data_IF_183137008542
#
_entry.id   IF_183137008542
#
_cell.length_a   1.000
_cell.length_b   1.000
_cell.length_c   1.000
_cell.angle_alpha   90.00
_cell.angle_beta   90.00
_cell.angle_gamma   90.00
#
_symmetry.space_group_name_H-M   'P 1'
#
loop_
_entity.id
_entity.type
_entity.pdbx_description
1 polymer ?
#
# COMPACT_ATOMS: atom_id res chain seq x y z
N UNK A 1 -10.20 -4.45 -48.46
CA UNK A 1 -9.61 -5.68 -47.70
C UNK A 1 -8.31 -4.95 -46.94
N UNK A 2 -7.58 -3.65 -47.30
CA UNK A 2 -6.63 -3.30 -46.57
C UNK A 2 -6.93 -2.28 -45.75
N UNK A 3 -8.34 -1.63 -45.85
CA UNK A 3 -8.86 -0.49 -44.98
C UNK A 3 -9.76 -1.02 -43.20
N UNK A 4 -9.88 -2.52 -44.04
CA UNK A 4 -10.86 -3.21 -42.93
C UNK A 4 -9.27 -4.07 -42.08
N UNK A 5 -8.72 -3.86 -42.04
CA UNK A 5 -7.17 -4.30 -41.27
C UNK A 5 -6.56 -2.87 -40.49
N UNK A 6 -6.99 -1.84 -41.20
CA UNK A 6 -5.99 -0.96 -40.25
C UNK A 6 -7.53 -0.17 -39.25
N UNK A 7 -8.44 -0.64 -39.28
CA UNK A 7 -9.37 -0.06 -38.19
C UNK A 7 -9.19 -1.11 -36.97
N UNK A 8 -9.20 -2.10 -37.35
CA UNK A 8 -8.72 -3.40 -36.71
C UNK A 8 -7.85 -3.16 -35.29
N UNK A 9 -6.54 -3.21 -36.19
CA UNK A 9 -5.21 -2.47 -35.82
C UNK A 9 -5.34 -1.22 -34.62
N UNK A 10 -6.27 -0.06 -34.86
CA UNK A 10 -6.76 1.22 -34.16
C UNK A 10 -7.42 0.81 -33.38
N UNK A 11 -8.15 -0.04 -33.36
CA UNK A 11 -9.05 -0.25 -32.43
C UNK A 11 -8.96 -1.18 -31.25
N UNK A 12 -7.61 -1.89 -31.32
CA UNK A 12 -6.63 -3.05 -30.15
C UNK A 12 -6.11 -2.22 -29.49
N UNK A 13 -5.07 -0.95 -30.31
CA UNK A 13 -4.08 0.01 -29.91
C UNK A 13 -4.54 0.65 -29.20
N UNK A 14 -5.89 0.94 -29.17
CA UNK A 14 -7.19 2.10 -27.76
C UNK A 14 -7.61 1.14 -26.45
N UNK A 15 -7.05 -0.03 -26.30
CA UNK A 15 -7.73 -0.75 -25.06
C UNK A 15 -6.03 -0.83 -24.12
N UNK A 16 -5.25 -0.70 -24.40
CA UNK A 16 -3.95 -1.20 -24.25
C UNK A 16 -3.68 0.00 -22.89
N UNK A 17 -4.10 1.34 -22.37
CA UNK A 17 -3.93 2.36 -21.63
C UNK A 17 -4.64 2.38 -20.45
N UNK A 18 -5.44 1.07 -19.91
CA UNK A 18 -6.12 1.93 -18.78
C UNK A 18 -5.63 1.55 -17.55
N UNK A 19 -4.56 0.51 -17.11
CA UNK A 19 -3.85 -0.17 -15.88
C UNK A 19 -2.72 1.02 -15.31
N UNK A 20 -2.20 1.70 -16.28
CA UNK A 20 -1.28 2.21 -15.45
C UNK A 20 -1.81 4.22 -15.14
N UNK A 21 -3.19 4.50 -14.98
CA UNK A 21 -3.72 5.36 -14.60
C UNK A 21 -3.65 5.83 -13.58
N UNK A 22 -4.00 4.65 -12.35
CA UNK A 22 -4.37 4.89 -11.14
C UNK A 22 -2.83 5.26 -9.92
N UNK A 23 -2.07 4.69 -10.26
CA UNK A 23 -0.88 5.18 -9.05
C UNK A 23 -0.21 6.26 -9.54
N UNK A 24 -0.74 7.26 -10.50
CA UNK A 24 -0.32 8.67 -10.87
C UNK A 24 -1.04 9.83 -9.91
N UNK A 25 -2.51 9.09 -10.15
CA UNK A 25 -3.49 10.17 -9.45
C UNK A 25 -3.93 9.65 -7.46
N UNK A 26 -2.90 9.06 -7.29
CA UNK A 26 -2.82 8.72 -5.78
C UNK A 26 -1.55 9.67 -5.11
N UNK A 27 -2.37 9.75 -3.46
CA UNK A 27 -1.25 9.48 -2.59
C UNK A 27 -0.08 9.34 -2.89
N UNK A 28 0.31 8.07 -3.23
CA UNK A 28 1.98 7.54 -3.10
C UNK A 28 2.43 7.93 -4.99
N UNK A 29 1.93 8.74 -5.53
CA UNK A 29 2.77 9.48 -6.42
C UNK A 29 3.25 10.68 -5.66
N UNK A 30 4.68 10.18 -5.30
CA UNK A 30 5.84 11.66 -4.72
C UNK A 30 6.55 12.32 -6.14
N UNK A 31 6.49 11.89 -7.27
CA UNK A 31 6.91 12.50 -8.23
C UNK A 31 6.59 14.03 -8.41
N UNK A 32 7.29 14.54 -9.20
CA UNK A 32 7.10 15.63 -10.00
C UNK A 32 6.38 16.13 -10.78
N UNK A 33 5.94 14.96 -11.25
CA UNK A 33 4.61 14.58 -12.32
C UNK A 33 2.94 14.44 -11.20
N UNK A 34 3.23 14.71 -10.48
CA UNK A 34 1.98 15.01 -9.85
C UNK A 34 1.37 15.90 -9.86
N UNK A 35 0.07 15.62 -10.10
CA UNK A 35 -1.03 16.69 -11.19
C UNK A 35 -1.14 17.91 -9.80
N UNK A 36 -1.26 19.36 -10.28
CA UNK A 36 -1.73 20.17 -9.61
C UNK A 36 -3.07 20.02 -10.05
N UNK A 37 -3.65 20.08 -8.20
CA UNK A 37 -4.60 20.37 -8.01
C UNK A 37 -5.10 18.83 -8.04
N UNK A 38 -4.87 17.53 -8.21
CA UNK A 38 -4.91 16.39 -6.97
C UNK A 38 -5.59 16.66 -5.80
N UNK A 39 -6.79 16.06 -5.85
CA UNK A 39 -7.70 16.37 -4.83
C UNK A 39 -7.46 15.11 -3.39
N UNK A 40 -6.13 14.62 -4.01
CA UNK A 40 -6.00 13.78 -3.29
C UNK A 40 -4.24 13.07 -3.37
N UNK A 41 -3.41 14.18 -3.45
CA UNK A 41 -2.24 14.11 -3.07
C UNK A 41 -1.63 15.55 -2.63
N UNK A 42 -1.21 16.09 -1.58
CA UNK A 42 0.01 17.15 -1.24
C UNK A 42 1.61 17.09 -1.10
N UNK A 43 2.02 15.50 -1.11
CA UNK A 43 3.07 15.30 -0.79
C UNK A 43 3.67 15.27 -1.89
N UNK A 44 4.87 15.86 -2.88
CA UNK A 44 5.73 15.32 -4.29
C UNK A 44 6.83 15.80 -4.36
N UNK A 45 7.60 15.59 -4.92
CA UNK A 45 9.34 16.58 -5.11
C UNK A 45 8.96 16.96 -5.90
N UNK A 46 9.13 18.31 -6.69
CA UNK A 46 9.29 19.47 -7.32
C UNK A 46 10.23 18.67 -8.47
N UNK A 47 11.17 18.65 -8.14
CA UNK A 47 12.78 18.36 -9.28
C UNK A 47 13.25 17.05 -9.10
N UNK A 48 13.16 16.10 -7.62
CA UNK A 48 13.34 15.22 -7.54
C UNK A 48 13.42 14.05 -9.14
N UNK A 49 12.59 13.58 -8.89
CA UNK A 49 12.43 12.48 -10.51
C UNK A 49 10.57 12.45 -10.63
N UNK A 50 10.50 11.84 -11.86
CA UNK A 50 9.21 11.94 -12.75
C UNK A 50 8.96 10.18 -12.26
N UNK A 51 9.94 9.56 -11.74
CA UNK A 51 9.56 8.29 -11.77
C UNK A 51 8.51 7.71 -10.38
N UNK A 52 7.27 7.12 -10.88
CA UNK A 52 6.42 7.18 -9.65
C UNK A 52 6.57 6.05 -8.63
N UNK A 53 7.16 4.87 -9.53
CA UNK A 53 7.34 3.76 -8.29
C UNK A 53 8.71 3.89 -8.09
N UNK A 54 9.78 4.43 -7.99
CA UNK A 54 10.75 4.45 -8.02
C UNK A 54 10.85 4.29 -5.76
N UNK A 55 10.05 5.63 -5.33
CA UNK A 55 9.96 5.49 -4.45
C UNK A 55 9.59 4.20 -3.54
N UNK A 56 9.12 2.97 -3.73
CA UNK A 56 8.51 1.73 -3.88
C UNK A 56 9.48 0.72 -4.04
N UNK A 57 10.11 0.37 -5.49
CA UNK A 57 10.06 -0.41 -6.47
C UNK A 57 11.07 0.02 -7.31
N UNK A 58 12.37 -0.68 -7.33
CA UNK A 58 13.28 -0.63 -8.24
C UNK A 58 13.50 -1.77 -9.07
N UNK A 59 13.91 -2.04 -10.45
CA UNK A 59 13.85 -3.43 -11.65
C UNK A 59 15.10 -3.64 -10.66
N UNK A 60 15.89 -3.50 -10.27
CA UNK A 60 17.40 -4.48 -9.65
C UNK A 60 17.68 -3.63 -8.72
N UNK A 61 18.49 -4.43 -7.71
CA UNK A 61 19.21 -3.87 -6.00
C UNK A 61 18.25 -3.74 -5.35
N UNK A 62 16.66 -3.85 -5.11
CA UNK A 62 15.73 -3.48 -4.05
C UNK A 62 16.39 -4.69 -3.12
N UNK A 63 15.06 -4.83 -2.13
CA UNK A 63 15.45 -6.01 -1.27
C UNK A 63 13.94 -6.48 -1.09
N UNK A 64 13.87 -7.71 0.06
CA UNK A 64 12.65 -8.84 -0.70
C UNK A 64 11.88 -8.32 0.72
N UNK A 65 11.38 -7.45 1.37
CA UNK A 65 10.67 -7.32 2.70
C UNK A 65 9.63 -6.94 1.53
N UNK A 66 9.73 -6.20 0.61
CA UNK A 66 8.53 -6.30 -0.38
C UNK A 66 9.10 -6.66 -2.25
N UNK A 67 8.13 -6.48 -3.12
CA UNK A 67 8.76 -6.59 -3.70
C UNK A 67 10.15 -6.19 -4.86
N UNK A 68 11.30 -6.03 -4.36
CA UNK A 68 11.98 -5.13 -4.91
C UNK A 68 11.90 -3.53 -4.65
N UNK A 69 12.26 -4.20 -3.01
CA UNK A 69 12.18 -2.69 -2.66
C UNK A 69 13.17 -2.03 -2.74
N UNK A 70 12.87 -0.62 -2.81
CA UNK A 70 14.12 0.20 -3.07
C UNK A 70 13.79 1.78 -1.95
N UNK A 71 13.89 1.38 -1.11
CA UNK A 71 14.10 2.13 0.46
C UNK A 71 14.92 1.34 1.40
N UNK A 72 15.46 2.56 2.19
CA UNK A 72 15.75 2.40 3.45
C UNK A 72 14.45 1.49 4.09
N UNK A 73 14.74 0.43 4.82
CA UNK A 73 13.80 -0.08 5.95
C UNK A 73 13.56 0.68 7.37
N UNK A 74 12.87 0.58 7.80
CA UNK A 74 12.29 1.10 9.30
C UNK A 74 12.39 -0.11 10.25
N UNK A 75 12.97 0.56 11.15
CA UNK A 75 13.97 -0.27 12.47
C UNK A 75 13.31 -1.47 12.58
N UNK A 76 13.27 -2.39 12.52
CA UNK A 76 12.62 -3.97 13.06
C UNK A 76 12.48 -3.92 14.84
N UNK A 77 11.39 -3.79 15.19
CA UNK A 77 11.24 -4.29 16.71
C UNK A 77 11.59 -2.57 17.81
N UNK A 78 11.38 -1.43 16.99
CA UNK A 78 10.94 -0.42 17.58
C UNK A 78 9.93 0.14 17.99
N UNK A 79 9.00 -0.88 17.64
CA UNK A 79 7.52 -0.35 17.58
C UNK A 79 7.04 -0.84 18.67
N UNK A 80 5.41 -0.08 19.37
CA UNK A 80 4.39 -0.50 20.42
C UNK A 80 3.35 -0.90 19.81
N UNK A 81 3.42 -2.28 19.55
CA UNK A 81 2.05 -2.72 18.72
C UNK A 81 0.99 -2.59 20.04
N UNK A 82 -0.55 -2.69 19.36
CA UNK A 82 -1.54 -2.94 19.89
C UNK A 82 -1.67 -4.28 20.73
N UNK A 83 -1.95 -4.44 22.20
CA UNK A 83 -2.39 -5.42 23.04
C UNK A 83 -3.87 -5.34 23.76
N UNK A 84 -4.46 -6.00 24.23
CA UNK A 84 -5.70 -6.16 24.57
C UNK A 84 -5.37 -7.65 25.44
N UNK A 85 -6.53 -7.75 26.61
CA UNK A 85 -6.94 -8.69 27.36
C UNK A 85 -7.68 -9.91 26.51
N UNK A 86 -8.57 -9.37 25.60
CA UNK A 86 -9.38 -10.32 24.53
C UNK A 86 -9.12 -10.40 23.85
N UNK A 87 -7.59 -10.35 23.13
CA UNK A 87 -6.83 -10.70 22.00
C UNK A 87 -6.34 -12.06 22.04
N UNK A 88 -6.61 -13.13 21.02
CA UNK A 88 -6.60 -14.85 21.01
C UNK A 88 -5.58 -14.73 20.28
N UNK A 89 -4.77 -14.06 19.79
CA UNK A 89 -3.56 -13.83 18.59
C UNK A 89 -2.38 -13.39 18.85
N UNK A 90 -1.44 -13.45 18.98
CA UNK A 90 0.03 -12.57 19.49
C UNK A 90 -0.02 -11.87 17.83
N UNK A 91 -0.18 -10.63 18.92
CA UNK A 91 0.43 -9.58 17.95
C UNK A 91 1.88 -8.91 17.98
N UNK A 92 2.49 -9.04 17.32
CA UNK A 92 4.11 -9.44 16.86
C UNK A 92 4.60 -7.98 16.69
N UNK A 93 5.88 -7.36 16.67
CA UNK A 93 6.48 -6.36 15.95
C UNK A 93 6.09 -6.68 14.69
N UNK A 94 6.10 -5.25 13.81
CA UNK A 94 5.96 -5.22 12.17
C UNK A 94 6.94 -5.85 11.93
N UNK A 95 6.68 -6.46 10.40
CA UNK A 95 7.38 -7.53 9.46
C UNK A 95 7.21 -7.30 8.14
N UNK A 96 7.55 -7.56 7.20
CA UNK A 96 7.60 -7.93 5.60
C UNK A 96 6.53 -6.42 4.90
N UNK A 97 5.81 -6.89 4.80
CA UNK A 97 5.12 -5.33 4.07
C UNK A 97 4.70 -4.52 5.21
N UNK A 98 4.54 -4.65 6.16
CA UNK A 98 4.27 -3.57 6.81
C UNK A 98 5.49 -2.56 7.19
N UNK A 99 6.30 -3.27 7.73
CA UNK A 99 7.21 -2.89 8.18
C UNK A 99 8.02 -2.32 6.91
N UNK A 100 7.79 -2.53 5.25
CA UNK A 100 7.91 -1.88 4.24
C UNK A 100 7.13 -0.45 3.97
N UNK A 101 5.96 -0.60 4.60
CA UNK A 101 4.98 1.12 4.53
C UNK A 101 5.05 1.71 5.62
N UNK A 102 5.80 1.40 7.09
CA UNK A 102 6.32 2.08 7.88
C UNK A 102 7.57 2.68 7.99
N UNK A 103 8.34 2.08 6.41
CA UNK A 103 9.42 2.90 6.00
C UNK A 103 9.18 4.16 5.22
N UNK A 104 7.54 4.49 5.26
CA UNK A 104 7.17 5.53 5.04
C UNK A 104 6.54 6.39 6.04
N UNK A 105 5.45 5.33 6.68
CA UNK A 105 4.32 5.94 7.59
C UNK A 105 5.24 5.79 9.08
N UNK A 106 6.03 5.62 9.78
CA UNK A 106 6.38 5.55 10.51
C UNK A 106 7.39 7.26 11.11
N UNK A 107 7.21 7.83 10.06
CA UNK A 107 7.98 10.08 9.77
C UNK A 107 9.82 8.86 10.60
N UNK A 108 10.44 8.50 10.59
CA UNK A 108 11.46 8.22 11.01
C UNK A 108 12.77 7.88 9.84
N UNK A 109 12.18 7.98 8.66
CA UNK A 109 12.87 7.65 7.43
C UNK A 109 12.23 8.94 5.92
N UNK A 110 13.43 9.63 5.92
CA UNK A 110 13.20 10.50 4.80
C UNK A 110 12.43 9.65 3.14
N UNK A 111 11.34 10.09 2.84
CA UNK A 111 10.99 9.30 1.38
C UNK A 111 12.01 9.61 0.74
N UNK A 112 13.03 10.09 0.45
CA UNK A 112 13.98 10.18 -0.46
C UNK A 112 15.11 9.22 -0.01
N UNK A 113 15.28 8.09 0.77
CA UNK A 113 16.50 7.46 1.28
C UNK A 113 16.55 6.13 0.40
N UNK A 114 16.20 6.25 -0.67
CA UNK A 114 16.34 5.20 -1.59
C UNK A 114 17.37 4.23 -2.06
N UNK A 115 17.31 2.95 -1.98
CA UNK A 115 18.17 2.30 -1.91
C UNK A 115 18.98 2.74 -3.81
N UNK A 116 18.01 2.57 -4.92
CA UNK A 116 18.57 2.71 -6.04
C UNK A 116 17.99 3.76 -6.80
N UNK A 117 18.49 5.31 -6.61
CA UNK A 117 18.08 6.53 -7.01
C UNK A 117 17.85 6.13 -8.73
N UNK A 118 17.15 7.07 -8.95
CA UNK A 118 17.32 7.35 -10.53
C UNK A 118 18.26 7.70 -10.96
N UNK A 119 18.84 7.12 -12.52
CA UNK A 119 19.62 6.94 -13.44
C UNK A 119 21.12 6.05 -12.69
N UNK A 120 22.38 6.23 -13.39
CA UNK A 120 23.60 5.25 -12.74
C UNK A 120 24.42 5.52 -11.75
N UNK A 121 24.65 4.41 -10.97
CA UNK A 121 25.26 4.75 -10.25
C UNK A 121 24.87 5.22 -9.01
N UNK A 122 23.53 5.51 -9.07
CA UNK A 122 22.46 6.33 -7.55
C UNK A 122 22.24 4.84 -6.61
N UNK A 123 22.87 3.54 -6.92
CA UNK A 123 22.47 2.69 -5.65
C UNK A 123 23.60 2.79 -4.10
N UNK A 124 22.83 2.08 -3.57
CA UNK A 124 23.55 2.03 -2.03
C UNK A 124 22.94 1.39 -1.12
N UNK A 125 23.30 0.28 -0.18
CA UNK A 125 23.04 -0.13 0.81
C UNK A 125 22.45 -0.25 1.78
N UNK A 126 22.77 1.12 2.04
CA UNK A 126 22.85 2.20 3.38
C UNK A 126 22.07 2.78 3.03
N UNK A 127 20.94 3.62 2.49
CA UNK A 127 20.60 4.30 1.74
C UNK A 127 19.96 5.61 2.27
N UNK A 128 20.93 6.64 2.54
CA UNK A 128 20.35 7.95 2.84
C UNK A 128 19.55 8.90 1.93
N UNK A 129 18.74 10.27 2.85
CA UNK A 129 18.14 11.16 1.92
C UNK A 129 18.99 11.49 0.68
N UNK A 130 18.14 11.32 -0.77
CA UNK A 130 19.02 12.45 -1.85
C UNK A 130 19.42 13.94 -1.75
N UNK A 131 18.26 14.53 -0.60
CA UNK A 131 18.16 16.04 -0.60
C UNK A 131 17.29 16.43 -1.32
N UNK A 132 16.33 15.56 -1.89
CA UNK A 132 15.18 16.47 -2.93
C UNK A 132 14.15 17.38 -1.91
N UNK A 133 13.62 17.94 -2.18
CA UNK A 133 12.29 18.90 -1.43
C UNK A 133 10.90 18.02 -1.77
N UNK A 134 10.11 17.91 -1.01
CA UNK A 134 9.21 18.25 -1.16
C UNK A 134 7.82 18.95 -0.59
N UNK A 135 6.99 18.86 -1.74
CA UNK A 135 6.02 20.20 -1.07
C UNK A 135 5.39 19.50 -0.13
N UNK A 136 3.94 19.80 0.57
CA UNK A 136 2.72 19.31 1.27
C UNK A 136 3.31 18.55 2.71
N UNK A 137 4.70 19.00 2.85
CA UNK A 137 5.63 18.26 4.38
C UNK A 137 5.62 19.61 4.76
N UNK A 138 4.83 19.96 5.13
CA UNK A 138 5.06 22.04 5.92
C UNK A 138 5.59 22.10 7.34
N UNK A 139 6.07 20.89 7.64
CA UNK A 139 6.47 20.74 9.82
C UNK A 139 7.62 20.16 10.07
N UNK A 140 8.28 19.43 8.50
CA UNK A 140 10.14 19.52 9.25
C UNK A 140 10.85 19.81 8.34
N UNK A 141 12.02 21.20 8.56
CA UNK A 141 12.58 21.43 7.94
C UNK A 141 13.49 20.90 7.53
N UNK A 142 13.95 19.94 6.23
CA UNK A 142 15.06 19.37 6.01
C UNK A 142 15.19 17.44 6.32
N UNK A 143 14.15 17.20 6.46
CA UNK A 143 14.34 15.63 6.94
C UNK A 143 13.33 14.73 5.74
N UNK A 144 12.60 15.23 5.36
CA UNK A 144 11.72 14.92 4.13
C UNK A 144 10.85 13.49 4.55
N UNK A 145 10.63 13.65 6.09
CA UNK A 145 9.54 12.75 6.53
C UNK A 145 8.15 12.95 6.40
N UNK A 146 7.36 12.19 6.71
CA UNK A 146 6.01 12.41 7.02
C UNK A 146 5.68 13.24 8.02
N UNK A 147 5.35 14.48 8.28
CA UNK A 147 4.38 15.21 9.33
C UNK A 147 3.79 14.43 10.73
N UNK A 148 4.10 14.20 11.82
CA UNK A 148 3.28 14.06 13.06
C UNK A 148 2.33 15.73 13.38
N UNK A 149 1.06 15.79 12.12
CA UNK A 149 0.21 16.71 12.06
C UNK A 149 -1.00 16.47 12.22
N UNK A 150 -1.28 15.44 13.08
CA UNK A 150 -2.36 14.51 13.62
C UNK A 150 -3.18 14.14 12.81
N UNK A 151 -2.53 14.07 11.49
CA UNK A 151 -3.75 12.96 10.19
C UNK A 151 -2.80 11.72 10.28
N UNK A 152 -3.94 10.70 10.41
CA UNK A 152 -3.12 9.48 10.00
C UNK A 152 -2.83 8.88 8.77
N UNK A 153 -1.46 9.99 8.83
CA UNK A 153 -0.53 9.51 7.71
C UNK A 153 1.40 9.06 8.13
N UNK A 154 1.42 9.91 9.49
CA UNK A 154 2.74 9.48 10.14
C UNK A 154 1.88 8.46 11.04
N UNK A 155 2.26 7.15 11.48
CA UNK A 155 1.48 6.18 12.52
C UNK A 155 2.77 6.50 13.59
N UNK A 156 3.89 6.80 13.15
CA UNK A 156 4.67 7.27 14.62
C UNK A 156 5.55 5.56 14.42
N UNK A 157 5.96 5.18 15.94
CA UNK A 157 6.44 3.70 16.09
C UNK A 157 5.78 3.21 17.10
N UNK A 158 4.78 4.49 17.72
CA UNK A 158 3.64 3.80 18.71
C UNK A 158 1.95 3.24 18.01
N UNK A 159 1.83 1.95 17.71
CA UNK A 159 0.97 1.60 17.00
C UNK A 159 -0.09 0.75 18.37
N UNK A 160 -0.13 1.59 19.12
CA UNK A 160 -0.80 0.71 20.40
C UNK A 160 -2.18 1.56 20.10
N UNK A 161 -2.86 1.96 19.18
CA UNK A 161 -4.33 2.49 18.87
C UNK A 161 -4.35 2.26 17.88
N UNK A 162 -3.66 1.30 17.15
CA UNK A 162 -4.44 1.09 15.47
C UNK A 162 -4.45 -0.39 15.62
N UNK A 163 -5.13 -0.55 14.59
CA UNK A 163 -5.34 -2.09 14.22
C UNK A 163 -4.38 -2.76 14.26
N UNK A 164 -4.19 -4.18 14.36
CA UNK A 164 -3.26 -5.12 14.71
C UNK A 164 -2.71 -5.81 13.23
N UNK A 165 -1.39 -5.50 12.81
CA UNK A 165 -0.45 -5.64 11.98
C UNK A 165 0.80 -6.61 12.09
N UNK A 166 0.89 -7.19 11.13
CA UNK A 166 2.01 -8.22 11.05
C UNK A 166 1.79 -9.12 12.07
N UNK A 167 0.42 -9.26 12.80
CA UNK A 167 -0.18 -10.59 13.44
C UNK A 167 -0.99 -11.97 12.64
N UNK A 168 -0.25 -13.23 13.32
CA UNK A 168 -1.04 -14.35 12.80
C UNK A 168 -2.73 -14.31 12.94
N UNK A 169 -3.05 -14.21 11.60
CA UNK A 169 -4.22 -14.59 11.55
C UNK A 169 -4.95 -15.77 12.25
N UNK A 170 -6.14 -15.90 13.20
CA UNK A 170 -6.01 -16.81 13.80
C UNK A 170 -6.74 -17.84 13.37
N UNK A 171 -6.72 -19.16 13.41
CA UNK A 171 -6.82 -20.25 13.21
C UNK A 171 -8.45 -20.44 13.45
N UNK A 172 -9.46 -21.20 13.52
CA UNK A 172 -11.19 -20.97 13.83
C UNK A 172 -10.86 -21.71 15.03
N UNK A 173 -9.94 -22.57 15.28
CA UNK A 173 -9.52 -23.34 16.84
C UNK A 173 -9.12 -22.31 17.90
N UNK A 174 -8.41 -21.55 17.58
CA UNK A 174 -8.06 -20.35 18.10
C UNK A 174 -9.07 -19.09 18.61
N UNK A 175 -9.51 -18.79 18.06
CA UNK A 175 -10.96 -18.08 17.39
C UNK A 175 -11.68 -18.33 16.57
N UNK A 176 -13.29 -18.91 17.04
CA UNK A 176 -14.00 -19.03 16.51
C UNK A 176 -14.73 -18.03 16.01
N UNK A 177 -14.55 -16.75 16.23
CA UNK A 177 -15.32 -15.43 15.60
C UNK A 177 -14.38 -15.23 14.91
N UNK A 178 -13.70 -15.57 13.97
CA UNK A 178 -13.09 -15.14 12.56
C UNK A 178 -13.37 -16.28 11.52
N UNK A 179 -13.56 -15.69 10.20
CA UNK A 179 -13.91 -15.92 9.31
C UNK A 179 -12.66 -17.42 8.47
N UNK A 180 -13.01 -18.16 8.29
CA UNK A 180 -11.58 -18.95 7.17
C UNK A 180 -11.64 -18.13 5.93
N UNK A 181 -9.86 -18.14 5.61
CA UNK A 181 -10.32 -17.27 4.38
C UNK A 181 -9.43 -18.59 3.68
N UNK A 182 -10.08 -18.63 1.81
CA UNK A 182 -9.60 -18.82 1.13
C UNK A 182 -8.52 -18.94 0.82
N UNK A 183 -7.83 -20.33 -0.28
CA UNK A 183 -6.26 -20.43 -0.93
C UNK A 183 -6.72 -19.66 -2.10
N UNK A 184 -5.57 -18.82 -2.59
CA UNK A 184 -5.59 -18.30 -3.90
C UNK A 184 -3.99 -18.04 -4.01
N UNK A 185 -3.91 -18.91 -4.84
CA UNK A 185 -2.62 -19.35 -5.31
C UNK A 185 -2.02 -19.55 -4.28
N UNK A 186 -0.74 -18.51 -4.25
CA UNK A 186 0.83 -18.69 -3.18
C UNK A 186 -0.18 -18.11 -1.78
N UNK A 187 -1.17 -17.14 -1.58
CA UNK A 187 -1.64 -16.67 -0.62
C UNK A 187 -2.65 -17.03 0.23
N UNK A 188 -3.26 -16.62 1.46
CA UNK A 188 -4.50 -16.65 1.75
C UNK A 188 -5.46 -15.45 1.55
N UNK A 189 -6.88 -15.69 0.97
CA UNK A 189 -7.42 -14.54 0.60
C UNK A 189 -9.04 -14.56 1.01
N UNK A 190 -9.83 -13.39 1.11
CA UNK A 190 -11.18 -13.53 0.90
C UNK A 190 -12.09 -13.30 -0.44
N UNK A 191 -11.88 -14.05 -0.88
CA UNK A 191 -12.39 -14.56 -2.18
C UNK A 191 -13.68 -14.50 -2.54
N UNK A 192 -14.46 -13.52 -2.89
CA UNK A 192 -15.90 -13.09 -3.66
C UNK A 192 -16.44 -13.52 -4.40
N UNK A 193 -15.62 -14.29 -5.45
CA UNK A 193 -15.95 -14.49 -6.53
C UNK A 193 -15.60 -15.93 -6.74
N UNK A 194 -15.21 -16.46 -6.20
CA UNK A 194 -14.60 -18.16 -5.96
C UNK A 194 -13.70 -18.66 -7.33
N UNK A 195 -12.91 -17.34 -7.48
CA UNK A 195 -11.84 -17.81 -8.98
C UNK A 195 -10.65 -18.37 -8.53
N UNK A 196 -10.21 -18.63 -6.91
CA UNK A 196 -9.26 -19.13 -6.04
C UNK A 196 -7.81 -18.00 -6.47
N UNK A 197 -8.04 -16.85 -7.07
CA UNK A 197 -7.28 -15.78 -7.10
C UNK A 197 -7.67 -14.70 -6.42
N UNK A 198 -6.39 -13.88 -5.39
CA UNK A 198 -6.82 -12.46 -4.96
C UNK A 198 -6.82 -11.37 -5.69
N UNK A 199 -8.60 -10.94 -5.81
CA UNK A 199 -8.55 -9.78 -6.72
C UNK A 199 -8.22 -8.11 -5.99
N UNK A 200 -7.94 -7.22 -6.52
CA UNK A 200 -7.44 -5.90 -5.78
C UNK A 200 -8.31 -5.40 -4.89
N UNK A 201 -9.71 -5.89 -4.76
CA UNK A 201 -10.67 -5.53 -4.05
C UNK A 201 -10.65 -6.35 -3.22
N UNK A 202 -10.04 -7.51 -2.97
CA UNK A 202 -10.32 -8.37 -1.84
C UNK A 202 -9.26 -8.56 -0.66
N UNK A 203 -9.62 -8.83 0.59
CA UNK A 203 -8.74 -8.85 1.31
C UNK A 203 -7.52 -10.15 1.38
N UNK A 204 -6.62 -10.08 1.71
CA UNK A 204 -5.67 -10.98 1.52
C UNK A 204 -4.93 -10.99 2.38
N UNK A 205 -4.21 -12.20 2.75
CA UNK A 205 -3.33 -12.17 4.13
C UNK A 205 -1.67 -12.97 3.60
N UNK A 206 -0.82 -12.74 3.83
CA UNK A 206 0.53 -12.87 3.91
C UNK A 206 1.30 -13.92 4.30
N UNK A 207 1.82 -14.79 3.42
CA UNK A 207 2.40 -15.76 4.03
C UNK A 207 3.89 -15.89 4.82
N UNK A 208 3.78 -16.27 5.73
CA UNK A 208 5.35 -16.21 6.88
C UNK A 208 5.54 -17.67 7.55
N UNK A 209 6.40 -17.72 8.12
CA UNK A 209 7.14 -18.91 9.06
C UNK A 209 5.97 -19.76 9.83
N UNK A 210 5.08 -18.85 10.75
CA UNK A 210 4.65 -19.29 11.46
C UNK A 210 2.47 -18.80 11.03
N UNK A 211 2.52 -18.88 10.16
CA UNK A 211 0.99 -18.89 9.26
C UNK A 211 0.78 -17.71 8.44
N UNK A 212 -0.23 -18.01 7.90
CA UNK A 212 -0.97 -16.57 6.99
C UNK A 212 -0.99 -15.13 8.19
N UNK A 213 -0.12 -14.00 7.80
CA UNK A 213 -0.26 -13.05 8.59
C UNK A 213 -1.28 -11.38 7.85
N UNK A 214 -2.13 -10.75 8.78
CA UNK A 214 -2.34 -9.36 8.91
C UNK A 214 -1.25 -8.83 8.34
N UNK A 215 -1.40 -7.96 7.15
CA UNK A 215 -0.16 -6.93 6.84
C UNK A 215 -0.63 -5.49 6.69
N UNK A 216 -0.45 -4.38 6.53
CA UNK A 216 -0.91 -3.15 5.83
C UNK A 216 -1.59 -2.96 4.94
N UNK A 217 -0.99 -4.28 3.71
CA UNK A 217 -1.38 -4.37 2.20
C UNK A 217 -2.68 -5.74 2.03
N UNK A 218 -3.18 -6.40 3.68
CA UNK A 218 -4.14 -7.02 3.52
C UNK A 218 -5.61 -5.86 3.53
N UNK A 219 -5.61 -5.07 3.91
CA UNK A 219 -6.82 -3.73 4.30
C UNK A 219 -6.45 -2.68 2.77
N UNK A 220 -5.46 -2.45 2.85
CA UNK A 220 -4.63 -1.42 2.17
C UNK A 220 -4.33 -1.81 0.21
N UNK A 221 -4.79 -1.03 -0.58
CA UNK A 221 -4.33 -1.22 -2.02
C UNK A 221 -3.01 -0.16 -2.63
N UNK A 222 -1.78 -0.53 -2.09
CA UNK A 222 -1.08 0.82 -2.50
C UNK A 222 -0.99 1.24 -3.95
N UNK A 223 -1.33 0.45 -4.87
CA UNK A 223 -1.37 0.85 -6.31
C UNK A 223 -2.99 1.35 -6.60
N UNK A 224 -3.34 2.16 -5.69
CA UNK A 224 -4.69 2.55 -6.11
C UNK A 224 -6.23 1.55 -5.78
N UNK A 225 -6.97 1.74 -5.88
CA UNK A 225 -8.05 0.96 -6.22
C UNK A 225 -8.71 1.14 -7.31
N UNK A 226 -9.39 0.79 -8.30
CA UNK A 226 -9.84 0.71 -9.37
C UNK A 226 -11.34 0.74 -9.27
N UNK A 227 -12.03 1.50 -9.27
CA UNK A 227 -13.43 2.12 -9.13
C UNK A 227 -13.74 0.94 -10.80
N UNK A 228 -13.20 -0.38 -11.03
CA UNK A 228 -13.43 -0.75 -12.50
C UNK A 228 -13.55 -2.30 -12.19
N UNK A 229 -14.06 -3.12 -11.43
CA UNK A 229 -14.47 -4.15 -11.36
C UNK A 229 -16.04 -4.40 -10.43
N UNK A 230 -17.45 -4.30 -11.18
CA UNK A 230 -18.45 -4.40 -10.73
C UNK A 230 -19.25 -4.21 -9.31
N UNK A 231 -19.86 -2.84 -9.59
CA UNK A 231 -21.15 -2.36 -8.05
C UNK A 231 -20.98 -1.94 -7.06
N UNK A 232 -21.11 -0.98 -6.41
CA UNK A 232 -21.42 0.07 -5.88
C UNK A 232 -21.53 0.13 -4.12
N UNK A 233 -20.68 0.82 -3.67
CA UNK A 233 -20.67 0.95 -2.36
C UNK A 233 -20.13 2.33 -1.94
N UNK A 234 -21.26 3.14 -2.14
CA UNK A 234 -22.08 4.64 -1.04
C UNK A 234 -21.30 5.32 -0.03
N UNK A 235 -19.70 5.17 -0.02
CA UNK A 235 -18.88 6.22 0.44
C UNK A 235 -17.72 6.89 -0.59
N UNK A 236 -18.21 8.11 -1.55
CA UNK A 236 -18.11 8.47 -3.03
C UNK A 236 -17.39 9.85 -2.87
N UNK A 237 -16.39 9.98 -2.69
CA UNK A 237 -15.94 11.37 -3.39
C UNK A 237 -17.11 11.97 -4.81
N UNK A 238 -16.73 13.05 -5.21
CA UNK A 238 -17.83 13.75 -5.76
C UNK A 238 -18.32 12.96 -7.61
N UNK A 239 -16.95 12.34 -8.14
CA UNK A 239 -16.87 11.73 -9.06
C UNK A 239 -16.76 9.62 -8.70
N UNK A 240 -17.05 9.12 -7.54
CA UNK A 240 -17.38 7.73 -7.62
C UNK A 240 -16.03 6.92 -6.90
N UNK A 241 -15.53 7.40 -6.19
CA UNK A 241 -14.23 6.79 -5.60
C UNK A 241 -14.05 7.38 -4.14
N UNK A 242 -13.52 6.19 -3.34
CA UNK A 242 -12.90 6.56 -2.20
C UNK A 242 -11.47 6.50 -2.40
N UNK A 243 -10.46 6.96 -3.20
CA UNK A 243 -9.23 7.05 -3.09
C UNK A 243 -8.68 7.52 -1.62
N UNK A 244 -8.87 7.84 -0.84
CA UNK A 244 -8.35 8.70 0.77
C UNK A 244 -7.24 7.86 1.24
N UNK A 245 -7.38 6.72 1.32
CA UNK A 245 -7.01 5.85 2.13
C UNK A 245 -6.87 4.41 1.89
N UNK A 246 -7.33 4.24 0.33
CA UNK A 246 -7.04 3.01 -0.19
C UNK A 246 -7.12 1.79 0.17
N UNK A 247 -8.30 1.32 0.86
CA UNK A 247 -8.98 0.46 1.17
C UNK A 247 -9.65 -0.62 0.09
N UNK A 248 -8.87 -1.73 0.37
CA UNK A 248 -9.06 -2.63 -0.86
C UNK A 248 -10.90 -2.93 -1.14
N UNK A 249 -11.24 -2.76 0.49
CA UNK A 249 -13.39 -2.74 0.36
C UNK A 249 -13.62 -1.83 0.93
N UNK A 250 -14.75 -1.70 0.59
CA UNK A 250 -15.78 -0.11 1.44
C UNK A 250 -15.93 -0.65 2.64
N UNK A 251 -15.48 0.37 3.38
CA UNK A 251 -15.90 0.57 5.06
C UNK A 251 -18.04 0.60 5.33
N UNK A 252 -18.78 0.85 3.78
CA UNK A 252 -19.89 1.09 4.17
C UNK A 252 -20.41 -0.44 4.93
N UNK A 253 -21.28 -0.20 5.96
CA UNK A 253 -21.60 -0.87 7.01
C UNK A 253 -20.65 -1.97 7.69
N UNK A 254 -19.66 -1.42 7.49
CA UNK A 254 -18.30 -2.02 8.18
C UNK A 254 -18.10 -3.43 7.15
N UNK A 255 -18.20 -2.97 6.21
CA UNK A 255 -17.88 -4.35 4.82
C UNK A 255 -16.48 -4.78 5.42
N UNK A 256 -15.43 -3.57 5.69
CA UNK A 256 -14.55 -4.51 5.51
C UNK A 256 -13.89 -5.53 6.89
N UNK A 257 -14.47 -4.92 7.87
CA UNK A 257 -13.92 -5.54 9.62
C UNK A 257 -15.14 -7.16 9.37
N UNK A 258 -16.45 -6.83 8.88
CA UNK A 258 -17.45 -8.13 8.57
C UNK A 258 -16.57 -8.67 7.39
N UNK A 259 -15.50 -9.00 6.72
CA UNK A 259 -14.65 -9.97 6.50
C UNK A 259 -14.12 -10.69 6.74
N UNK A 260 -13.20 -10.64 8.05
CA UNK A 260 -12.85 -11.02 8.52
C UNK A 260 -13.72 -11.68 10.24
N UNK A 261 -13.93 -11.00 10.59
CA UNK A 261 -14.89 -10.90 12.13
C UNK A 261 -16.32 -11.60 11.71
N UNK A 262 -16.88 -12.32 12.93
CA UNK A 262 -17.79 -13.20 12.99
C UNK A 262 -18.57 -12.14 13.83
N UNK A 263 -19.25 -11.32 14.02
CA UNK A 263 -20.22 -10.72 15.24
C UNK A 263 -20.98 -11.61 16.08
#
# INVERSE_FOLDING_TARGET
MKRLLLLTTIFTLLFASSAFAMITMSRHNLGSTHPAGAQYGDVYTAAGTTEVCVFCHTPHGGTTDAPLWNRAMATAGAYTPYSSSTIDTSVGQPDGVSLACLSCHDGTIALDALRNAPGSGGFSTTPTSQGWTFSGISTSPGNNTLPEDGRITNLTQVLSDDHPISMVYPTATQDPKFFTPATCGNAQCFDENSNSRADDNEVRLFTSTTGYKVQCASCHNPHGTTASIGTPASNLAPNGVDYAVFLRKSQSASGLCVTCHIK
#
